data_IF_169184996586
#
_entry.id   IF_169184996586
#
_cell.length_a   1.000
_cell.length_b   1.000
_cell.length_c   1.000
_cell.angle_alpha   90.00
_cell.angle_beta   90.00
_cell.angle_gamma   90.00
#
_symmetry.space_group_name_H-M   'P 1'
#
loop_
_entity.id
_entity.type
_entity.pdbx_description
1 polymer ?
#
# COMPACT_ATOMS: atom_id res chain seq x y z
N UNK A 1 4.02 -7.94 -0.83
CA UNK A 1 4.15 -6.84 -1.19
C UNK A 1 5.01 -6.29 -0.28
N UNK A 2 6.27 -5.61 -1.23
CA UNK A 2 7.65 -5.36 -0.39
C UNK A 2 7.02 -3.95 0.39
N UNK A 3 7.88 -4.18 1.87
CA UNK A 3 8.05 -3.72 3.11
C UNK A 3 6.89 -3.56 3.76
N UNK A 4 5.52 -4.31 3.46
CA UNK A 4 4.64 -4.42 4.60
C UNK A 4 5.23 -5.78 5.47
N UNK A 5 4.93 -5.67 6.74
CA UNK A 5 5.15 -6.63 7.85
C UNK A 5 3.67 -7.16 8.18
N UNK A 6 4.18 -8.61 8.37
CA UNK A 6 2.45 -9.01 8.39
C UNK A 6 1.73 -9.10 10.03
N UNK A 7 1.20 -9.02 10.29
CA UNK A 7 0.75 -8.67 11.67
C UNK A 7 -0.07 -10.08 12.31
N UNK A 8 -0.48 -10.09 13.96
CA UNK A 8 -0.88 -11.25 14.44
C UNK A 8 -1.94 -11.45 13.56
N UNK A 9 -1.97 -12.99 13.62
CA UNK A 9 -3.52 -13.93 12.67
C UNK A 9 -4.36 -13.70 13.01
N UNK A 10 -5.06 -13.91 14.16
CA UNK A 10 -5.91 -12.81 14.30
C UNK A 10 -6.64 -11.59 14.13
N UNK A 11 -5.71 -10.58 14.30
CA UNK A 11 -5.53 -9.39 14.09
C UNK A 11 -5.88 -9.34 12.33
N UNK A 12 -5.69 -10.26 11.04
CA UNK A 12 -5.92 -10.26 10.30
C UNK A 12 -7.25 -10.98 9.43
N UNK A 13 -7.37 -12.14 10.29
CA UNK A 13 -8.88 -12.46 10.47
C UNK A 13 -9.55 -11.87 10.61
N UNK A 14 -9.74 -11.13 12.11
CA UNK A 14 -10.61 -10.13 12.29
C UNK A 14 -10.80 -8.62 11.21
N UNK A 15 -10.08 -8.28 10.53
CA UNK A 15 -10.10 -7.24 9.01
C UNK A 15 -10.72 -8.34 7.94
N UNK A 16 -10.51 -9.41 7.63
CA UNK A 16 -10.88 -10.20 6.41
C UNK A 16 -10.65 -11.65 6.89
N UNK A 17 -11.50 -12.45 6.72
CA UNK A 17 -11.09 -13.85 6.85
C UNK A 17 -9.99 -14.63 5.59
N UNK A 18 -10.32 -14.50 4.53
CA UNK A 18 -9.75 -14.55 3.20
C UNK A 18 -7.56 -14.03 3.47
N UNK A 19 -7.83 -13.00 4.43
CA UNK A 19 -6.49 -12.34 4.54
C UNK A 19 -5.56 -13.07 5.58
N UNK A 20 -6.15 -14.17 6.17
CA UNK A 20 -5.32 -14.49 6.86
C UNK A 20 -4.49 -15.68 6.32
N UNK A 21 -4.51 -15.90 4.59
CA UNK A 21 -3.44 -16.73 4.07
C UNK A 21 -2.62 -16.08 3.59
N UNK A 22 -3.05 -14.45 3.17
CA UNK A 22 -2.01 -13.12 2.54
C UNK A 22 -1.11 -12.84 3.29
N UNK A 23 -1.71 -12.74 4.59
CA UNK A 23 -0.47 -12.50 6.05
C UNK A 23 0.30 -13.62 6.01
N UNK A 24 0.38 -14.80 5.69
CA UNK A 24 1.13 -15.85 5.81
C UNK A 24 1.68 -16.18 4.48
N UNK A 25 1.34 -15.71 3.32
CA UNK A 25 2.10 -15.64 2.07
C UNK A 25 3.25 -14.26 2.47
N UNK A 26 2.99 -13.25 3.43
CA UNK A 26 3.23 -12.14 3.43
C UNK A 26 5.01 -12.38 3.87
N UNK A 27 5.12 -13.18 4.73
CA UNK A 27 6.19 -13.53 5.58
C UNK A 27 7.68 -14.10 4.85
N UNK A 28 7.35 -14.59 3.34
CA UNK A 28 8.31 -15.11 2.51
C UNK A 28 8.86 -14.05 1.58
N UNK A 29 8.34 -12.21 1.62
CA UNK A 29 8.59 -11.56 0.93
C UNK A 29 10.08 -10.64 1.67
N UNK A 30 10.28 -10.84 3.07
CA UNK A 30 10.76 -10.14 3.57
C UNK A 30 12.55 -10.61 3.27
N UNK A 31 12.50 -12.28 3.55
CA UNK A 31 13.71 -13.06 3.04
C UNK A 31 14.25 -13.16 1.22
N UNK A 32 12.84 -12.89 0.26
CA UNK A 32 12.92 -12.54 -1.02
C UNK A 32 13.20 -11.58 -1.53
N UNK A 33 12.89 -10.64 -1.02
CA UNK A 33 12.78 -8.93 -1.52
C UNK A 33 13.43 -8.12 -0.63
N UNK A 34 12.91 -7.76 0.53
CA UNK A 34 13.12 -6.95 1.40
C UNK A 34 14.55 -6.32 2.22
N UNK A 35 14.88 -7.91 2.59
CA UNK A 35 16.59 -7.70 2.91
C UNK A 35 17.37 -7.58 1.72
N UNK A 36 16.89 -7.18 0.83
CA UNK A 36 18.14 -6.81 -0.60
C UNK A 36 18.18 -5.29 -0.56
N UNK A 37 17.05 -4.71 -0.27
CA UNK A 37 16.87 -3.19 0.03
C UNK A 37 17.10 -2.47 1.27
N UNK A 38 18.67 -1.82 0.55
CA UNK A 38 19.51 -0.70 1.81
C UNK A 38 18.70 0.47 1.90
N UNK A 39 17.69 0.98 1.31
CA UNK A 39 17.20 2.14 1.28
C UNK A 39 15.81 2.34 0.92
N UNK A 40 14.43 2.93 0.95
CA UNK A 40 13.22 2.84 0.93
C UNK A 40 12.87 4.12 1.08
N UNK A 41 12.02 4.10 -0.07
CA UNK A 41 11.14 5.50 -0.34
C UNK A 41 9.18 5.01 0.08
N UNK A 42 8.92 5.52 0.89
CA UNK A 42 7.06 5.12 1.22
C UNK A 42 6.78 6.03 1.18
N UNK A 43 5.67 6.11 -0.26
CA UNK A 43 5.04 7.43 -0.53
C UNK A 43 3.57 6.77 0.87
N UNK A 44 2.93 7.48 1.07
CA UNK A 44 2.04 7.82 2.09
C UNK A 44 0.78 8.79 1.57
N UNK A 45 -0.38 7.68 2.04
CA UNK A 45 -1.32 8.93 1.19
C UNK A 45 -2.64 8.57 2.66
N UNK A 46 -3.10 9.69 2.83
CA UNK A 46 -3.91 10.19 3.88
C UNK A 46 -5.46 9.56 4.02
N UNK A 47 -6.17 8.95 2.46
CA UNK A 47 -7.07 8.06 3.06
C UNK A 47 -6.64 6.73 1.21
N UNK A 48 -7.03 5.35 2.02
CA UNK A 48 -6.35 4.29 1.08
C UNK A 48 -7.74 4.32 -0.07
N UNK A 49 -8.68 5.02 0.44
CA UNK A 49 -10.08 4.95 -0.14
C UNK A 49 -9.71 5.88 -1.89
N UNK A 50 -8.78 6.61 -1.84
CA UNK A 50 -7.84 7.53 -2.98
C UNK A 50 -7.72 6.66 -3.97
N UNK A 51 -7.63 5.70 -3.43
CA UNK A 51 -7.26 4.27 -4.53
C UNK A 51 -8.00 4.23 -5.87
N UNK A 52 -9.19 4.04 -5.38
CA UNK A 52 -10.42 4.06 -6.12
C UNK A 52 -10.63 5.01 -7.22
N UNK A 53 -10.51 6.26 -6.77
CA UNK A 53 -10.33 7.53 -8.31
C UNK A 53 -9.56 7.70 -8.50
N UNK A 54 -8.05 7.08 -8.09
CA UNK A 54 -6.59 6.71 -8.99
C UNK A 54 -6.74 5.97 -9.84
N UNK A 55 -7.65 4.60 -9.78
CA UNK A 55 -7.40 3.79 -10.72
C UNK A 55 -8.04 4.51 -11.78
N UNK A 56 -9.40 4.34 -11.12
CA UNK A 56 -10.52 5.22 -12.56
C UNK A 56 -9.97 6.36 -13.40
N UNK A 57 -9.72 6.74 -12.78
CA UNK A 57 -8.41 8.05 -13.67
C UNK A 57 -7.40 7.49 -14.89
N UNK A 58 -6.61 6.81 -14.36
CA UNK A 58 -5.73 5.77 -15.08
C UNK A 58 -6.36 4.53 -16.08
N UNK A 59 -7.48 3.91 -15.92
CA UNK A 59 -8.60 3.91 -16.60
C UNK A 59 -8.95 4.54 -17.94
N UNK A 60 -9.84 5.65 -17.50
CA UNK A 60 -9.75 6.61 -18.29
C UNK A 60 -8.97 6.57 -19.57
N UNK A 61 -7.70 7.34 -18.89
CA UNK A 61 -6.42 7.44 -19.31
C UNK A 61 -6.46 6.65 -21.30
N UNK A 62 -6.07 5.43 -20.18
CA UNK A 62 -6.25 4.24 -20.87
C UNK A 62 -7.38 4.04 -21.93
N UNK A 63 -8.59 4.36 -21.76
CA UNK A 63 -9.50 4.27 -22.54
C UNK A 63 -9.46 5.66 -23.80
N UNK A 64 -9.43 6.79 -23.14
CA UNK A 64 -9.20 7.96 -23.95
C UNK A 64 -7.61 7.52 -25.38
N UNK A 65 -6.49 5.96 -25.03
CA UNK A 65 -5.75 6.21 -25.47
C UNK A 65 -6.19 5.01 -26.82
N UNK A 66 -7.56 4.59 -26.61
CA UNK A 66 -7.85 3.24 -27.87
C UNK A 66 -7.71 2.08 -27.42
N UNK A 67 -7.73 1.62 -26.03
CA UNK A 67 -7.75 0.48 -25.26
C UNK A 67 -9.27 0.06 -24.90
N UNK A 68 -9.26 -0.97 -24.81
CA UNK A 68 -10.62 -1.32 -23.82
C UNK A 68 -9.86 -1.34 -22.64
N UNK A 69 -11.09 -1.23 -21.48
CA UNK A 69 -11.18 -1.16 -20.32
C UNK A 69 -12.21 -1.43 -18.99
N UNK A 70 -11.81 -1.58 -18.25
CA UNK A 70 -12.62 -1.76 -16.77
C UNK A 70 -13.95 -0.78 -17.01
N UNK A 71 -15.28 -1.44 -16.72
CA UNK A 71 -16.29 -0.66 -16.00
C UNK A 71 -15.79 -0.19 -13.97
N UNK A 72 -16.97 1.09 -14.12
CA UNK A 72 -16.50 1.93 -13.17
C UNK A 72 -16.58 0.95 -11.53
N UNK A 73 -18.05 -0.31 -12.05
CA UNK A 73 -18.11 -1.44 -10.58
C UNK A 73 -17.03 -2.67 -11.13
N UNK A 74 -16.50 -2.98 -12.56
CA UNK A 74 -15.40 -3.75 -12.64
C UNK A 74 -14.03 -2.78 -11.50
N UNK A 75 -14.00 -1.82 -11.67
CA UNK A 75 -13.02 -1.05 -11.37
C UNK A 75 -13.00 -0.87 -9.60
N UNK A 76 -14.51 -1.04 -8.57
CA UNK A 76 -15.17 -0.74 -7.91
C UNK A 76 -14.17 -2.26 -6.90
N UNK A 77 -14.58 -3.31 -7.71
CA UNK A 77 -14.53 -4.83 -7.79
C UNK A 77 -13.29 -5.07 -6.99
N UNK A 78 -12.27 -4.77 -8.42
CA UNK A 78 -11.21 -4.74 -8.29
C UNK A 78 -10.13 -3.98 -7.01
N UNK A 79 -10.84 -3.09 -6.62
CA UNK A 79 -9.92 -2.05 -6.15
C UNK A 79 -10.25 -2.54 -4.63
N UNK A 80 -11.59 -3.19 -4.46
CA UNK A 80 -11.79 -3.61 -3.09
C UNK A 80 -11.20 -4.96 -2.53
N UNK A 81 -10.67 -5.59 -3.26
CA UNK A 81 -9.67 -6.79 -3.26
C UNK A 81 -8.45 -6.25 -2.45
N UNK A 82 -7.96 -4.92 -2.22
CA UNK A 82 -6.68 -4.68 -1.89
C UNK A 82 -7.04 -3.98 -0.88
N UNK A 83 -8.42 -3.34 -0.06
CA UNK A 83 -8.39 -2.36 1.10
C UNK A 83 -8.39 -3.14 2.19
N UNK A 84 -8.97 -4.46 1.98
CA UNK A 84 -8.49 -5.21 3.42
C UNK A 84 -6.73 -5.80 3.97
N UNK A 85 -5.99 -5.53 2.47
CA UNK A 85 -4.43 -5.56 2.94
C UNK A 85 -4.23 -3.67 3.58
N UNK A 86 -4.41 -3.01 2.79
CA UNK A 86 -3.98 -1.48 3.51
C UNK A 86 -4.80 -1.20 4.61
N UNK A 87 -5.64 -1.80 5.32
CA UNK A 87 -6.57 -1.63 6.58
C UNK A 87 -5.39 -2.46 7.44
N UNK A 88 -5.16 -3.34 7.20
CA UNK A 88 -4.01 -4.29 8.43
C UNK A 88 -2.41 -3.84 7.84
N UNK A 89 -2.04 -3.19 7.08
CA UNK A 89 -0.76 -3.23 6.97
C UNK A 89 -0.14 -1.80 6.75
N UNK A 90 -0.81 -0.75 6.20
CA UNK A 90 -0.58 0.39 6.18
C UNK A 90 -0.20 1.16 7.75
N UNK A 91 -0.92 0.86 8.78
CA UNK A 91 -0.59 1.20 9.84
C UNK A 91 0.89 0.83 10.45
N UNK A 92 1.77 -0.26 10.59
CA UNK A 92 2.82 -0.90 10.99
C UNK A 92 3.58 0.21 9.61
N UNK A 93 3.37 -0.07 8.27
CA UNK A 93 3.75 0.57 7.26
C UNK A 93 5.14 2.30 7.55
N UNK A 94 3.65 2.88 8.13
CA UNK A 94 3.68 4.55 8.19
C UNK A 94 3.82 4.50 9.63
N UNK A 95 4.02 4.02 10.49
CA UNK A 95 4.38 4.00 12.19
C UNK A 95 5.96 3.62 12.07
N UNK A 96 6.26 2.69 11.18
CA UNK A 96 7.79 2.02 11.47
C UNK A 96 8.55 1.91 10.42
N UNK A 97 8.09 2.23 9.04
CA UNK A 97 9.05 2.33 8.34
C UNK A 97 9.03 0.25 7.44
N UNK A 98 9.33 0.22 6.31
CA UNK A 98 9.97 -0.95 6.35
C UNK A 98 10.64 -1.67 7.10
N UNK A 99 10.58 -2.82 8.11
CA UNK A 99 11.29 -3.01 8.87
C UNK A 99 13.08 -3.99 8.32
N UNK A 100 13.40 -3.31 7.20
CA UNK A 100 14.89 -4.03 6.66
C UNK A 100 15.64 -2.77 6.46
N UNK A 101 15.42 -1.70 6.47
CA UNK A 101 15.63 -0.61 6.22
C UNK A 101 17.24 -0.22 6.70
N UNK A 102 18.23 -0.32 6.15
CA UNK A 102 19.16 0.58 7.09
C UNK A 102 18.57 1.45 7.85
N UNK A 103 19.23 1.93 8.90
CA UNK A 103 18.81 3.33 10.16
C UNK A 103 18.82 4.64 9.39
N UNK A 104 18.20 5.61 9.15
CA UNK A 104 18.11 6.34 8.62
C UNK A 104 17.82 6.17 7.07
N UNK A 105 17.70 5.21 6.45
CA UNK A 105 17.64 5.08 4.82
C UNK A 105 15.71 5.15 4.39
N UNK A 106 15.18 5.51 5.51
CA UNK A 106 13.86 5.35 5.25
C UNK A 106 13.42 6.55 4.86
N UNK A 107 12.75 7.51 3.36
CA UNK A 107 12.03 8.49 3.25
C UNK A 107 10.77 8.13 3.09
N UNK A 108 9.85 8.76 4.12
CA UNK A 108 8.59 8.85 3.80
C UNK A 108 7.84 10.16 3.13
N UNK A 109 7.34 10.27 2.31
CA UNK A 109 6.75 11.51 1.77
C UNK A 109 5.19 11.36 1.90
N UNK A 110 4.28 12.13 2.56
CA UNK A 110 3.37 12.09 2.96
C UNK A 110 2.42 12.61 1.39
N UNK A 111 1.36 12.62 0.12
CA UNK A 111 0.43 13.32 -0.56
C UNK A 111 -1.42 13.07 -0.68
N UNK A 112 -1.91 14.60 -1.29
CA UNK A 112 -2.71 14.64 -1.24
C UNK A 112 -3.67 13.57 -2.02
N UNK A 113 -4.64 13.86 -2.10
CA UNK A 113 -5.72 13.14 -3.39
C UNK A 113 -5.54 13.55 -4.70
N UNK A 114 -4.90 14.76 -4.62
CA UNK A 114 -4.23 15.28 -6.07
C UNK A 114 -2.59 14.43 -6.56
N UNK A 115 -2.32 14.03 -5.65
CA UNK A 115 -1.11 13.19 -5.42
C UNK A 115 0.34 14.24 -5.62
N UNK A 116 -0.28 15.42 -4.89
CA UNK A 116 0.82 16.82 -4.85
C UNK A 116 1.57 15.93 -3.27
N UNK A 117 2.42 16.79 -2.60
CA UNK A 117 3.32 16.84 -1.08
C UNK A 117 2.38 17.82 -0.30
N UNK A 118 2.07 17.09 0.34
CA UNK A 118 1.26 17.70 1.83
C UNK A 118 2.73 18.65 2.22
N UNK A 119 2.07 20.09 2.48
CA UNK A 119 2.40 21.29 3.04
C UNK A 119 3.42 20.36 4.91
N UNK A 120 2.86 19.96 5.42
CA UNK A 120 3.32 19.38 6.59
C UNK A 120 3.79 17.74 6.18
N UNK A 121 5.39 17.68 6.20
CA UNK A 121 5.78 16.18 6.07
C UNK A 121 5.52 15.21 7.09
N UNK A 122 5.28 13.55 7.24
CA UNK A 122 5.21 12.90 8.52
C UNK A 122 6.63 13.26 9.09
N UNK A 123 6.83 12.75 10.36
CA UNK A 123 8.49 13.00 11.35
C UNK A 123 9.02 11.35 10.49
N UNK A 124 10.95 11.87 10.16
CA UNK A 124 10.97 10.46 9.58
C UNK A 124 10.88 9.32 10.33
N UNK A 125 10.79 7.82 10.00
CA UNK A 125 10.95 6.76 10.70
C UNK A 125 12.48 6.92 10.96
N UNK A 126 12.85 6.26 12.44
CA UNK A 126 14.57 6.25 12.49
C UNK A 126 14.60 4.59 12.39
#
# INVERSE_FOLDING_TARGET
MSGFSPVDPPAAEAVEPALVAVNEHLKSYKAAWDELVDSWLVVRIGDPQWVYKWRLQAEERMKASGKSGMTAEQIADFVSRFIPAYSAYLPGLYAAGPTTARSGRTLIIEVDQNRSPVPEQPAPVV
#
